data_IF_809004519538
#
_entry.id   IF_809004519538
#
_cell.length_a   1.000
_cell.length_b   1.000
_cell.length_c   1.000
_cell.angle_alpha   90.00
_cell.angle_beta   90.00
_cell.angle_gamma   90.00
#
_symmetry.space_group_name_H-M   'P 1'
#
loop_
_entity.id
_entity.type
_entity.pdbx_description
1 polymer ?
#
# COMPACT_ATOMS: atom_id res chain seq x y z
N UNK A 1 -18.57 1.72 16.49
CA UNK A 1 -17.40 1.27 16.65
C UNK A 1 -16.49 1.43 16.62
N UNK A 2 -15.19 2.42 17.25
CA UNK A 2 -14.04 3.23 17.16
C UNK A 2 -13.30 1.90 16.57
N UNK A 3 -12.29 1.87 15.85
CA UNK A 3 -11.49 0.23 15.70
C UNK A 3 -10.02 0.13 16.72
N UNK A 4 -9.91 -0.98 17.12
CA UNK A 4 -9.20 -1.50 18.23
C UNK A 4 -7.88 -1.09 18.29
N UNK A 5 -7.79 0.44 19.36
CA UNK A 5 -6.80 1.38 19.42
C UNK A 5 -5.13 0.93 19.20
N UNK A 6 -5.01 -0.03 19.17
CA UNK A 6 -3.86 -0.97 19.25
C UNK A 6 -3.27 -1.93 17.78
N UNK A 7 -4.41 -1.52 16.58
CA UNK A 7 -4.26 -2.04 15.48
C UNK A 7 -2.43 -1.90 14.92
N UNK A 8 -2.21 -2.83 14.44
CA UNK A 8 -0.72 -2.79 13.59
C UNK A 8 -0.81 -3.70 12.39
N UNK A 9 0.42 -3.03 11.23
CA UNK A 9 0.54 -4.05 10.82
C UNK A 9 1.95 -3.74 9.38
N UNK A 10 2.22 -4.22 9.02
CA UNK A 10 3.66 -4.26 9.15
C UNK A 10 4.02 -4.98 6.97
N UNK A 11 4.74 -5.00 6.18
CA UNK A 11 5.01 -5.47 4.91
C UNK A 11 6.64 -5.66 5.27
N UNK A 12 7.25 -6.34 4.76
CA UNK A 12 8.61 -6.93 4.43
C UNK A 12 8.44 -7.16 2.57
N UNK A 13 9.06 -7.19 2.16
CA UNK A 13 9.65 -7.42 0.83
C UNK A 13 10.93 -7.40 0.65
N UNK A 14 11.27 -8.31 -0.62
CA UNK A 14 12.35 -7.86 -1.45
C UNK A 14 12.58 -8.12 -2.66
N UNK A 15 12.74 -6.92 -3.75
CA UNK A 15 12.50 -7.63 -4.88
C UNK A 15 13.84 -7.74 -5.38
N UNK A 16 14.17 -9.09 -6.43
CA UNK A 16 15.47 -9.34 -6.81
C UNK A 16 15.02 -9.59 -8.94
N UNK A 17 15.88 -8.65 -9.06
CA UNK A 17 16.23 -8.67 -10.84
C UNK A 17 16.34 -9.56 -11.36
N UNK A 18 15.92 -10.54 -11.97
CA UNK A 18 16.62 -11.86 -12.87
C UNK A 18 16.30 -11.24 -14.11
N UNK A 19 17.06 -10.15 -15.29
CA UNK A 19 17.28 -9.91 -16.11
C UNK A 19 16.21 -9.47 -16.39
N UNK A 20 15.11 -9.93 -17.57
CA UNK A 20 13.78 -8.93 -17.66
C UNK A 20 13.14 -8.82 -16.49
N UNK A 21 12.90 -9.84 -15.37
CA UNK A 21 11.82 -10.17 -14.98
C UNK A 21 12.24 -9.92 -13.44
N UNK A 22 11.23 -9.50 -12.44
CA UNK A 22 11.38 -9.03 -11.12
C UNK A 22 10.87 -9.91 -10.66
N UNK A 23 11.46 -10.54 -9.52
CA UNK A 23 10.38 -11.74 -8.60
C UNK A 23 10.37 -10.87 -7.35
N UNK A 24 9.89 -10.61 -6.44
CA UNK A 24 9.24 -10.61 -4.71
C UNK A 24 8.79 -11.03 -3.75
N UNK A 25 9.25 -12.02 -3.56
CA UNK A 25 8.78 -12.41 -2.39
C UNK A 25 8.58 -11.13 -1.13
N UNK A 26 7.34 -11.33 -0.38
CA UNK A 26 6.91 -10.47 0.19
C UNK A 26 6.20 -11.36 1.66
N UNK A 27 5.91 -10.80 2.60
CA UNK A 27 5.47 -11.10 3.67
C UNK A 27 4.68 -9.71 4.35
N UNK A 28 3.45 -9.93 4.31
CA UNK A 28 2.15 -9.31 5.54
C UNK A 28 1.90 -9.87 6.64
N UNK A 29 1.56 -9.06 7.41
CA UNK A 29 0.88 -9.20 9.05
C UNK A 29 0.06 -7.86 9.35
N UNK A 30 -0.98 -8.26 9.81
CA UNK A 30 -2.31 -7.58 10.89
C UNK A 30 -2.56 -7.97 11.87
N UNK A 31 -2.53 -7.00 12.81
CA UNK A 31 -2.58 -7.81 14.16
C UNK A 31 -3.85 -6.52 14.62
N UNK A 32 -5.06 -6.51 14.64
CA UNK A 32 -6.43 -6.04 15.35
C UNK A 32 -5.57 -5.60 16.79
N UNK A 33 -5.18 -5.70 17.48
CA UNK A 33 -4.87 -5.71 18.78
C UNK A 33 -5.70 -6.66 19.38
N UNK A 34 -5.94 -6.29 20.75
CA UNK A 34 -6.70 -7.21 21.67
C UNK A 34 -7.80 -6.91 22.42
N UNK A 35 -8.69 -7.91 22.34
CA UNK A 35 -10.32 -8.06 23.12
C UNK A 35 -10.02 -8.59 24.21
N UNK A 36 -11.24 -7.79 25.04
CA UNK A 36 -11.47 -8.66 26.61
C UNK A 36 -12.83 -9.52 26.14
N UNK A 37 -12.97 -11.04 26.18
CA UNK A 37 -14.30 -12.03 25.67
C UNK A 37 -14.65 -12.01 27.21
N UNK A 38 -15.84 -11.49 27.23
CA UNK A 38 -16.78 -11.78 28.40
C UNK A 38 -17.41 -13.73 28.32
N UNK A 39 -17.07 -14.53 28.69
CA UNK A 39 -17.56 -15.96 28.39
C UNK A 39 -18.71 -16.37 29.62
N UNK A 40 -19.55 -17.27 29.01
CA UNK A 40 -20.94 -17.43 29.72
C UNK A 40 -20.32 -17.77 31.10
N UNK A 41 -19.39 -18.38 31.65
CA UNK A 41 -19.05 -18.83 33.13
C UNK A 41 -18.75 -17.89 34.08
N UNK A 42 -18.45 -16.50 33.04
CA UNK A 42 -18.06 -15.41 34.13
C UNK A 42 -16.92 -15.39 33.98
N UNK A 43 -15.71 -16.02 33.19
CA UNK A 43 -14.32 -16.07 32.94
C UNK A 43 -14.24 -14.85 31.90
N UNK A 44 -13.34 -13.96 32.30
CA UNK A 44 -12.74 -12.78 31.37
C UNK A 44 -11.34 -13.02 31.08
N UNK A 45 -11.55 -13.39 29.94
CA UNK A 45 -9.68 -13.29 28.57
C UNK A 45 -9.83 -12.31 27.82
N UNK A 46 -8.77 -11.99 27.85
CA UNK A 46 -7.97 -11.16 26.93
C UNK A 46 -7.28 -11.69 25.82
N UNK A 47 -7.95 -11.88 24.57
CA UNK A 47 -7.17 -12.21 23.66
C UNK A 47 -6.98 -11.25 22.22
N UNK A 48 -6.06 -11.70 21.64
CA UNK A 48 -5.90 -11.09 20.19
C UNK A 48 -7.09 -11.13 18.86
N UNK A 49 -8.06 -9.79 18.60
CA UNK A 49 -9.02 -10.40 17.94
C UNK A 49 -9.05 -10.25 16.89
N UNK A 50 -7.84 -10.36 16.32
CA UNK A 50 -7.46 -10.87 14.52
C UNK A 50 -6.25 -10.86 14.33
N UNK A 51 -5.63 -11.53 13.93
CA UNK A 51 -4.21 -11.54 13.57
C UNK A 51 -4.11 -12.59 11.65
N UNK A 52 -3.57 -11.39 11.21
CA UNK A 52 -3.46 -12.08 9.27
C UNK A 52 -2.33 -12.36 8.70
N UNK A 53 -1.93 -13.17 8.31
CA UNK A 53 -0.23 -13.57 7.75
C UNK A 53 -1.25 -13.31 5.90
N UNK A 54 -0.57 -13.08 4.91
CA UNK A 54 0.05 -13.20 3.92
C UNK A 54 1.70 -13.45 3.40
N UNK A 55 1.67 -14.49 3.17
CA UNK A 55 2.81 -14.73 2.30
C UNK A 55 2.65 -14.71 0.68
N UNK A 56 3.32 -13.90 -0.03
CA UNK A 56 3.29 -13.66 -1.54
C UNK A 56 4.51 -13.84 -2.22
N UNK A 57 3.89 -14.28 -3.24
CA UNK A 57 5.44 -13.97 -4.91
C UNK A 57 4.72 -13.27 -5.55
N UNK A 58 5.37 -12.39 -5.93
CA UNK A 58 5.00 -11.40 -7.01
C UNK A 58 5.77 -11.38 -8.14
N UNK A 59 5.69 -11.17 -9.90
CA UNK A 59 6.54 -11.45 -10.67
C UNK A 59 6.02 -10.35 -11.60
N UNK A 60 7.33 -9.33 -11.87
CA UNK A 60 6.92 -8.41 -13.00
C UNK A 60 7.51 -8.85 -14.58
N UNK A 61 7.36 -8.22 -15.47
CA UNK A 61 8.05 -8.32 -16.91
C UNK A 61 7.34 -6.96 -17.45
N UNK A 62 8.41 -6.45 -18.45
CA UNK A 62 8.27 -5.31 -19.51
C UNK A 62 8.47 -5.86 -20.62
N UNK A 63 7.31 -6.58 -21.44
CA UNK A 63 7.61 -6.83 -22.62
C UNK A 63 7.91 -5.67 -23.85
N UNK A 64 7.40 -4.42 -23.75
CA UNK A 64 7.84 -3.54 -24.93
C UNK A 64 8.28 -2.22 -23.61
N UNK A 65 8.71 -0.90 -24.51
CA UNK A 65 8.95 -0.08 -24.05
C UNK A 65 7.64 0.61 -23.54
N UNK A 66 8.00 1.31 -22.34
CA UNK A 66 6.54 1.94 -21.37
C UNK A 66 5.83 0.69 -21.12
N UNK A 67 5.71 -0.47 -21.30
CA UNK A 67 4.31 -1.10 -20.73
C UNK A 67 5.14 -2.53 -20.15
N UNK A 68 4.45 -2.04 -18.98
CA UNK A 68 4.93 -3.69 -18.00
C UNK A 68 3.82 -3.87 -17.61
N UNK A 69 4.04 -5.61 -17.46
CA UNK A 69 2.97 -6.26 -16.61
C UNK A 69 3.62 -7.02 -15.62
N UNK A 70 2.20 -7.68 -14.77
CA UNK A 70 2.73 -8.24 -13.66
C UNK A 70 1.70 -9.07 -12.75
N UNK A 71 1.49 -10.14 -11.83
CA UNK A 71 0.82 -10.95 -11.06
C UNK A 71 1.65 -11.31 -9.65
N UNK A 72 0.76 -11.07 -9.02
CA UNK A 72 1.17 -11.98 -7.61
C UNK A 72 0.47 -13.03 -7.28
N UNK A 73 0.96 -14.52 -6.45
CA UNK A 73 0.12 -15.43 -5.74
C UNK A 73 0.28 -14.78 -4.29
N UNK A 74 -0.76 -15.12 -3.33
CA UNK A 74 -1.14 -14.65 -1.72
C UNK A 74 -1.65 -16.17 -1.28
N UNK A 75 -1.02 -16.01 -0.10
CA UNK A 75 -1.14 -17.39 0.90
C UNK A 75 -1.61 -16.71 1.85
N UNK A 76 -3.00 -16.42 2.29
CA UNK A 76 -3.65 -16.30 3.44
C UNK A 76 -3.59 -16.41 4.24
N UNK A 77 -3.65 -16.31 5.84
CA UNK A 77 -4.11 -17.38 6.94
C UNK A 77 -4.64 -15.98 8.00
N UNK A 78 -6.19 -16.16 8.34
CA UNK A 78 -6.40 -15.44 9.26
C UNK A 78 -6.90 -15.95 10.56
N UNK A 79 -6.38 -15.74 11.74
CA UNK A 79 -7.14 -16.03 12.85
C UNK A 79 -8.15 -14.62 13.70
N UNK A 80 -9.17 -15.39 14.30
CA UNK A 80 -10.27 -14.72 14.94
C UNK A 80 -10.08 -14.78 16.39
N UNK A 81 -9.83 -13.85 17.36
CA UNK A 81 -10.08 -14.08 18.76
C UNK A 81 -9.69 -15.41 19.35
N UNK A 82 -8.35 -15.62 18.56
CA UNK A 82 -7.72 -17.08 19.00
C UNK A 82 -8.20 -18.22 18.97
N UNK A 83 -9.49 -18.45 18.60
CA UNK A 83 -10.05 -19.69 18.41
C UNK A 83 -10.89 -20.09 17.10
N UNK A 84 -10.89 -19.41 15.88
CA UNK A 84 -10.78 -19.44 14.55
C UNK A 84 -10.06 -19.46 13.66
N UNK A 85 -10.04 -20.01 12.81
CA UNK A 85 -8.54 -19.62 11.77
C UNK A 85 -9.77 -20.18 9.89
N UNK A 86 -8.87 -19.56 9.28
CA UNK A 86 -9.01 -19.78 8.18
C UNK A 86 -7.77 -19.46 7.04
N UNK A 87 -7.77 -20.33 5.95
CA UNK A 87 -6.84 -20.00 5.02
C UNK A 87 -7.48 -19.97 3.22
N UNK A 88 -6.62 -19.79 3.05
CA UNK A 88 -7.22 -19.12 1.23
C UNK A 88 -6.04 -18.41 0.58
N UNK A 89 -5.94 -19.17 -0.80
CA UNK A 89 -4.93 -18.28 -1.68
C UNK A 89 -5.84 -17.40 -2.42
N UNK A 90 -4.88 -16.31 -3.17
CA UNK A 90 -5.55 -15.47 -3.69
C UNK A 90 -4.15 -14.98 -5.04
N UNK A 91 -4.71 -14.51 -6.08
CA UNK A 91 -3.99 -13.61 -7.11
C UNK A 91 -4.61 -12.49 -7.56
N UNK A 92 -3.28 -11.55 -8.04
CA UNK A 92 -3.40 -10.12 -8.58
C UNK A 92 -2.87 -10.34 -10.17
N UNK A 93 -3.87 -9.57 -10.79
CA UNK A 93 -2.78 -9.11 -11.97
C UNK A 93 -2.94 -7.64 -12.32
N UNK A 94 -1.65 -7.03 -12.65
CA UNK A 94 -1.70 -5.89 -13.00
C UNK A 94 -0.78 -5.41 -14.78
N UNK A 95 -1.20 -4.26 -14.86
CA UNK A 95 -0.82 -3.58 -16.10
C UNK A 95 -0.24 -2.03 -16.21
N UNK A 96 0.92 -2.05 -16.66
CA UNK A 96 1.41 -0.45 -16.45
C UNK A 96 2.24 0.42 -17.15
N UNK A 97 1.24 1.14 -18.07
CA UNK A 97 1.98 1.99 -19.31
C UNK A 97 2.32 3.11 -18.91
N UNK A 98 3.86 3.27 -18.90
CA UNK A 98 4.49 5.04 -18.73
C UNK A 98 4.65 5.42 -20.83
N UNK A 99 4.53 6.98 -20.95
CA UNK A 99 4.59 7.40 -22.31
C UNK A 99 6.13 8.10 -21.94
N UNK A 100 6.22 8.47 -22.64
CA UNK A 100 7.44 9.52 -23.02
C UNK A 100 7.40 10.67 -22.40
N UNK A 101 5.81 11.41 -22.32
CA UNK A 101 5.64 12.00 -21.88
C UNK A 101 5.33 13.16 -20.26
N UNK A 102 5.90 11.55 -19.81
CA UNK A 102 5.56 11.56 -18.18
C UNK A 102 4.40 11.52 -17.67
N UNK A 103 3.36 10.93 -18.42
CA UNK A 103 1.69 9.97 -18.32
C UNK A 103 1.90 8.75 -18.17
N UNK A 104 1.12 8.42 -16.91
CA UNK A 104 1.31 6.87 -17.17
C UNK A 104 -0.08 6.54 -16.76
N UNK A 105 -0.66 5.06 -17.06
CA UNK A 105 -1.51 4.29 -17.11
C UNK A 105 -1.85 3.25 -16.02
N UNK A 106 -2.21 3.08 -15.10
CA UNK A 106 -2.30 1.72 -14.75
C UNK A 106 -3.57 1.10 -14.62
N UNK A 107 -3.95 -0.31 -14.28
CA UNK A 107 -4.68 -1.18 -14.11
C UNK A 107 -4.84 -2.23 -13.32
N UNK A 108 -5.53 -2.50 -12.31
CA UNK A 108 -5.20 -4.07 -11.38
C UNK A 108 -6.51 -4.48 -11.63
N UNK A 109 -6.26 -6.02 -11.35
CA UNK A 109 -7.25 -6.60 -10.90
C UNK A 109 -6.90 -7.60 -9.39
N UNK A 110 -7.18 -7.73 -8.74
CA UNK A 110 -6.81 -7.78 -7.22
C UNK A 110 -7.95 -9.21 -6.27
N UNK A 111 -7.25 -9.91 -5.63
CA UNK A 111 -7.83 -11.01 -4.65
C UNK A 111 -8.51 -11.57 -4.96
N UNK A 112 -8.37 -12.31 -6.38
CA UNK A 112 -9.17 -13.54 -6.63
C UNK A 112 -8.63 -14.91 -6.17
N UNK A 113 -10.08 -15.65 -5.91
CA UNK A 113 -9.02 -16.90 -5.80
C UNK A 113 -10.43 -17.18 -4.80
N UNK A 114 -9.99 -18.13 -3.97
CA UNK A 114 -10.93 -18.95 -2.70
C UNK A 114 -11.43 -18.05 -1.69
N UNK A 115 -12.62 -18.33 -1.60
CA UNK A 115 -13.10 -17.98 -0.40
C UNK A 115 -12.52 -18.17 1.04
N UNK A 116 -12.85 -17.09 1.96
CA UNK A 116 -12.51 -17.01 2.97
C UNK A 116 -13.28 -17.87 4.08
N UNK A 117 -13.36 -18.87 4.64
CA UNK A 117 -14.15 -19.91 5.44
C UNK A 117 -13.42 -20.06 6.88
N UNK A 118 -13.98 -19.95 7.92
CA UNK A 118 -13.71 -20.16 9.38
C UNK A 118 -15.03 -21.25 9.43
N UNK A 119 -16.20 -21.73 9.09
CA UNK A 119 -16.22 -22.84 9.33
C UNK A 119 -17.43 -23.48 7.90
N UNK A 120 -18.60 -23.69 7.59
CA UNK A 120 -19.26 -24.10 6.70
C UNK A 120 -19.47 -23.63 5.93
N UNK A 121 -19.72 -22.19 5.78
CA UNK A 121 -20.03 -20.74 5.20
C UNK A 121 -19.02 -20.04 4.79
N UNK A 122 -18.92 -19.07 3.72
CA UNK A 122 -17.51 -18.28 3.83
C UNK A 122 -17.72 -16.93 2.85
N UNK A 123 -16.86 -16.14 3.42
CA UNK A 123 -16.97 -14.78 2.41
C UNK A 123 -16.26 -15.23 1.05
N UNK A 124 -16.85 -14.70 0.23
CA UNK A 124 -15.91 -14.53 -1.49
C UNK A 124 -15.19 -13.69 -1.22
N UNK A 125 -13.81 -14.25 -2.11
CA UNK A 125 -12.76 -13.05 -1.95
C UNK A 125 -13.42 -11.84 -2.02
N UNK A 126 -12.20 -10.85 -1.44
CA UNK A 126 -13.00 -9.64 -1.61
C UNK A 126 -12.16 -8.39 -3.08
N UNK A 127 -12.62 -9.13 -3.98
CA UNK A 127 -12.55 -8.46 -5.88
C UNK A 127 -11.80 -7.12 -5.64
N UNK A 128 -10.96 -6.37 -5.92
CA UNK A 128 -10.62 -5.40 -6.30
C UNK A 128 -10.57 -5.02 -7.53
N UNK A 129 -10.97 -4.14 -8.32
CA UNK A 129 -10.73 -3.92 -9.65
C UNK A 129 -9.79 -2.29 -9.30
N UNK A 130 -8.83 -2.20 -9.57
CA UNK A 130 -8.39 -0.64 -9.84
C UNK A 130 -7.71 0.04 -11.10
N UNK A 131 -8.04 1.47 -11.41
CA UNK A 131 -7.26 2.07 -12.56
C UNK A 131 -7.20 3.70 -12.26
N UNK A 132 -6.04 3.87 -12.74
CA UNK A 132 -5.06 5.08 -12.60
C UNK A 132 -4.37 5.54 -13.73
N UNK A 133 -3.98 7.09 -13.22
CA UNK A 133 -3.15 7.72 -13.92
C UNK A 133 -2.39 8.79 -13.06
N UNK A 134 -1.32 9.15 -13.61
CA UNK A 134 -0.30 9.79 -13.35
C UNK A 134 0.51 10.37 -13.96
N UNK A 135 0.95 11.93 -14.10
CA UNK A 135 1.28 12.57 -14.60
C UNK A 135 2.81 13.49 -13.68
N UNK A 136 3.94 12.78 -14.46
CA UNK A 136 5.46 13.19 -14.22
C UNK A 136 6.08 14.39 -14.69
N UNK A 137 6.46 15.47 -13.93
CA UNK A 137 6.99 16.50 -14.88
C UNK A 137 8.42 16.93 -13.61
N UNK A 138 9.26 17.60 -14.45
CA UNK A 138 10.42 18.28 -14.04
C UNK A 138 10.00 19.43 -13.92
N UNK A 139 10.75 20.34 -12.78
CA UNK A 139 10.61 21.81 -12.61
C UNK A 139 12.12 21.84 -11.85
N UNK A 140 12.42 23.76 -12.17
CA UNK A 140 13.11 23.80 -11.48
C UNK A 140 12.57 25.14 -10.18
N UNK A 141 12.79 24.71 -9.02
CA UNK A 141 11.87 26.24 -7.87
C UNK A 141 13.23 26.92 -7.93
N UNK A 142 12.48 28.44 -8.25
CA UNK A 142 13.19 29.29 -7.91
C UNK A 142 13.05 29.93 -6.47
N UNK A 143 12.54 29.40 -5.59
CA UNK A 143 12.23 29.82 -4.23
C UNK A 143 13.02 28.47 -3.21
N UNK A 144 13.72 29.37 -2.29
CA UNK A 144 14.57 28.86 -0.98
C UNK A 144 16.12 28.75 -1.24
N UNK A 145 16.88 29.26 -1.39
CA UNK A 145 18.34 29.36 -0.90
C UNK A 145 18.55 29.77 -2.26
N UNK A 146 20.46 29.89 -2.69
CA UNK A 146 21.04 30.02 -4.17
C UNK A 146 20.86 28.93 -5.22
N UNK A 147 20.13 28.94 -5.56
CA UNK A 147 19.50 27.46 -6.92
C UNK A 147 20.57 26.86 -7.35
N UNK A 148 21.93 26.79 -6.80
CA UNK A 148 22.60 26.20 -6.60
C UNK A 148 23.00 25.03 -5.63
N UNK A 149 21.90 24.73 -4.65
CA UNK A 149 21.85 23.82 -3.81
C UNK A 149 20.43 22.78 -4.43
N UNK A 150 20.25 23.44 -5.13
CA UNK A 150 18.73 22.24 -5.70
C UNK A 150 19.42 21.62 -6.97
N UNK A 151 20.17 20.38 -6.92
CA UNK A 151 20.33 19.75 -8.77
C UNK A 151 18.95 18.94 -9.12
N UNK A 152 18.04 18.80 -8.75
CA UNK A 152 16.86 18.33 -9.77
C UNK A 152 15.94 18.79 -8.69
N UNK A 153 14.39 18.21 -9.48
CA UNK A 153 13.22 18.05 -8.99
C UNK A 153 12.26 17.85 -9.92
N UNK A 154 11.13 16.98 -9.49
CA UNK A 154 10.31 16.68 -10.00
C UNK A 154 8.81 16.72 -9.24
N UNK A 155 7.93 16.90 -9.64
CA UNK A 155 6.26 17.02 -9.02
C UNK A 155 5.56 15.24 -10.04
N UNK A 156 4.84 14.39 -9.21
CA UNK A 156 3.82 13.68 -10.21
C UNK A 156 2.62 14.10 -9.23
N UNK A 157 1.63 14.49 -10.18
CA UNK A 157 0.35 14.45 -10.20
C UNK A 157 -0.38 12.93 -10.36
N UNK A 158 -1.35 12.50 -9.34
CA UNK A 158 -2.22 11.45 -9.73
C UNK A 158 -3.45 11.18 -8.96
N UNK A 159 -4.46 10.28 -9.91
CA UNK A 159 -5.48 9.98 -10.09
C UNK A 159 -5.93 8.41 -9.63
N UNK A 160 -6.78 7.87 -9.19
CA UNK A 160 -6.73 6.43 -8.97
C UNK A 160 -8.79 6.44 -8.71
N UNK A 161 -8.64 5.40 -9.16
CA UNK A 161 -10.37 4.73 -9.23
C UNK A 161 -10.21 3.03 -8.44
N UNK A 162 -11.49 3.12 -7.72
CA UNK A 162 -11.27 1.59 -7.19
C UNK A 162 -12.67 1.24 -6.70
N UNK A 163 -12.81 -0.24 -6.91
CA UNK A 163 -13.65 -0.76 -6.99
C UNK A 163 -13.45 -1.75 -6.10
N UNK A 164 -14.04 -2.57 -4.95
CA UNK A 164 -14.00 -3.78 -4.30
C UNK A 164 -15.74 -4.35 -4.48
N UNK A 165 -15.33 -5.81 -4.32
CA UNK A 165 -17.48 -6.69 -5.04
C UNK A 165 -17.80 -6.52 -4.17
N UNK A 166 -19.30 -5.86 -3.79
CA UNK A 166 -19.95 -5.85 -3.29
C UNK A 166 -19.66 -4.23 -1.99
N UNK A 167 -19.17 -3.49 -2.30
CA UNK A 167 -18.84 -2.13 -1.92
C UNK A 167 -18.74 -1.18 -2.88
N UNK A 168 -18.87 0.40 -2.79
CA UNK A 168 -19.10 1.58 -3.54
C UNK A 168 -17.42 1.47 -3.98
N UNK A 169 -17.81 2.47 -5.09
CA UNK A 169 -15.99 3.17 -5.76
C UNK A 169 -15.37 4.21 -4.81
N UNK A 170 -14.45 4.02 -4.63
CA UNK A 170 -13.67 5.18 -4.17
C UNK A 170 -13.06 5.91 -5.26
N UNK A 171 -12.85 7.02 -4.75
CA UNK A 171 -11.63 7.88 -5.22
C UNK A 171 -10.71 8.44 -5.19
N UNK A 172 -9.25 8.47 -5.30
CA UNK A 172 -8.11 9.32 -4.76
C UNK A 172 -7.31 10.10 -5.55
N UNK A 173 -6.86 11.12 -4.88
CA UNK A 173 -6.16 12.22 -6.07
C UNK A 173 -4.30 12.69 -4.40
N UNK A 174 -4.10 12.67 -5.52
CA UNK A 174 -2.76 13.24 -4.63
C UNK A 174 -1.44 13.49 -5.48
N UNK A 175 -0.34 14.54 -5.13
CA UNK A 175 0.58 14.90 -5.48
C UNK A 175 1.86 14.12 -4.29
N UNK A 176 2.90 14.33 -5.16
CA UNK A 176 4.44 14.13 -4.97
C UNK A 176 5.50 14.66 -5.10
N UNK A 177 5.78 15.57 -4.62
CA UNK A 177 7.10 16.66 -4.77
C UNK A 177 8.43 16.27 -4.22
N UNK A 178 9.66 15.68 -5.51
CA UNK A 178 10.84 15.65 -5.27
C UNK A 178 11.69 16.39 -5.10
N UNK A 179 12.59 16.66 -4.49
CA UNK A 179 13.68 17.51 -4.50
C UNK A 179 14.86 16.73 -4.01
N UNK A 180 16.05 16.75 -4.90
CA UNK A 180 17.49 16.30 -4.50
C UNK A 180 18.41 17.74 -4.57
N UNK A 181 18.86 17.46 -3.28
CA UNK A 181 20.08 18.82 -2.69
C UNK A 181 21.47 18.52 -3.31
N UNK A 182 22.11 19.07 -3.36
CA UNK A 182 23.94 18.99 -4.39
C UNK A 182 24.72 18.28 -3.23
N UNK A 183 24.09 18.24 -2.04
CA UNK A 183 24.88 17.49 -1.44
C UNK A 183 24.44 15.26 -1.24
N UNK A 184 23.55 15.77 -2.37
CA UNK A 184 23.11 14.06 -2.57
C UNK A 184 22.22 13.33 -1.25
N UNK A 185 21.57 14.23 -1.31
CA UNK A 185 20.30 13.80 -0.51
C UNK A 185 18.47 14.46 -1.19
N UNK A 186 17.82 13.58 -1.36
CA UNK A 186 16.63 13.49 -1.65
C UNK A 186 15.74 13.82 -0.48
N UNK A 187 14.87 14.41 -0.52
CA UNK A 187 13.78 15.01 -0.26
C UNK A 187 12.38 14.73 -0.68
N UNK A 188 11.47 14.51 -0.32
CA UNK A 188 10.40 14.00 -0.73
C UNK A 188 8.89 14.49 -0.19
N UNK A 189 7.75 14.89 -0.54
CA UNK A 189 6.86 15.91 -0.15
C UNK A 189 5.54 14.76 -0.81
N UNK A 190 4.65 14.16 0.36
CA UNK A 190 3.40 13.99 -0.42
C UNK A 190 1.96 14.01 0.21
N UNK A 191 1.12 14.18 -0.79
CA UNK A 191 -0.14 14.66 0.15
C UNK A 191 -1.05 14.06 -0.96
N UNK A 192 -2.30 13.95 -0.39
CA UNK A 192 -3.51 13.12 -1.39
C UNK A 192 -4.22 13.40 -0.31
N UNK A 193 -5.92 12.77 -0.59
CA UNK A 193 -6.94 12.85 -0.15
C UNK A 193 -7.68 11.56 -0.97
N UNK A 194 -8.35 10.92 0.07
CA UNK A 194 -9.24 9.57 -0.17
C UNK A 194 -10.79 10.29 -0.11
N UNK A 195 -11.28 9.80 -1.48
CA UNK A 195 -12.95 10.50 -1.52
C UNK A 195 -13.88 9.14 -1.08
N UNK A 196 -15.23 9.55 -0.81
CA UNK A 196 -16.25 8.31 -0.91
C UNK A 196 -15.65 6.96 -0.18
N UNK A 197 -14.51 7.46 0.90
CA UNK A 197 -14.19 5.97 2.12
C UNK A 197 -15.00 6.95 3.21
N UNK A 198 -15.49 6.57 3.70
CA UNK A 198 -16.72 6.66 5.16
C UNK A 198 -15.51 6.91 6.43
N UNK A 199 -14.15 5.76 6.43
CA UNK A 199 -13.02 6.01 7.19
C UNK A 199 -11.93 6.71 6.66
N UNK A 200 -11.91 7.29 5.66
CA UNK A 200 -10.29 7.83 5.57
C UNK A 200 -10.74 9.06 5.02
N UNK A 201 -9.56 9.77 4.70
CA UNK A 201 -9.19 11.56 4.49
C UNK A 201 -8.08 12.42 4.04
N UNK A 202 -7.62 13.04 4.27
CA UNK A 202 -6.20 13.59 4.21
C UNK A 202 -4.72 12.59 4.59
N UNK A 203 -3.91 12.67 3.20
CA UNK A 203 -2.85 11.76 3.61
C UNK A 203 -1.99 12.67 3.53
N UNK A 204 -0.95 12.83 4.35
CA UNK A 204 0.49 13.73 4.06
C UNK A 204 1.68 12.61 4.43
N UNK A 205 2.62 12.75 4.15
CA UNK A 205 3.79 12.14 4.13
C UNK A 205 5.38 12.54 3.64
N UNK A 206 6.49 12.82 4.41
CA UNK A 206 7.75 13.19 4.09
C UNK A 206 8.97 11.86 3.97
N UNK A 207 9.55 12.13 2.91
CA UNK A 207 10.54 11.01 3.09
C UNK A 207 11.88 11.74 3.05
N UNK A 208 13.21 10.66 3.19
CA UNK A 208 14.35 11.58 2.82
C UNK A 208 15.24 10.25 2.31
N UNK A 209 16.08 10.27 1.30
CA UNK A 209 16.89 8.94 0.71
C UNK A 209 18.50 9.54 0.52
N UNK A 210 19.14 8.97 0.98
CA UNK A 210 20.57 9.13 0.71
C UNK A 210 21.18 8.16 0.81
N UNK A 211 22.25 7.84 -0.57
CA UNK A 211 22.64 6.79 -1.23
C UNK A 211 21.41 5.68 -1.29
N UNK A 212 21.58 4.37 -0.94
CA UNK A 212 21.06 2.97 -1.02
C UNK A 212 19.73 3.76 -0.03
N UNK A 213 19.56 4.26 0.82
CA UNK A 213 19.09 4.23 2.31
C UNK A 213 17.97 4.89 1.80
N UNK A 214 16.13 4.88 1.85
CA UNK A 214 15.22 5.58 2.12
C UNK A 214 14.40 5.56 2.83
N UNK A 215 14.03 6.42 3.76
CA UNK A 215 13.24 6.43 4.91
C UNK A 215 12.39 7.34 4.72
N UNK A 216 10.89 7.11 5.08
CA UNK A 216 9.61 7.60 5.36
C UNK A 216 8.24 7.54 6.25
N UNK A 217 8.04 8.85 6.37
CA UNK A 217 7.06 8.73 7.70
C UNK A 217 5.61 9.15 6.53
N UNK A 218 4.34 9.03 7.04
CA UNK A 218 3.40 9.49 6.69
C UNK A 218 2.24 10.05 7.89
N UNK A 219 1.04 10.30 7.58
CA UNK A 219 0.01 10.97 8.30
C UNK A 219 -1.22 10.73 7.90
N UNK A 220 -2.11 9.56 8.14
CA UNK A 220 -3.03 9.80 7.60
C UNK A 220 -4.64 9.54 8.36
N UNK A 221 -5.39 11.08 7.91
CA UNK A 221 -6.60 11.14 8.37
C UNK A 221 -7.96 9.88 8.51
N UNK A 222 -8.37 9.99 9.54
CA UNK A 222 -9.86 9.24 9.63
C UNK A 222 -10.54 9.76 10.09
N UNK A 223 -11.95 9.84 9.23
CA UNK A 223 -13.25 10.42 10.55
C UNK A 223 -13.91 9.99 11.36
N UNK A 224 -13.64 8.76 11.48
CA UNK A 224 -14.16 7.59 12.26
C UNK A 224 -12.79 6.50 13.28
N UNK A 225 -12.13 6.52 12.84
CA UNK A 225 -10.58 5.89 13.39
C UNK A 225 -9.74 6.96 13.77
N UNK A 226 -8.31 6.36 14.60
CA UNK A 226 -7.26 6.75 14.84
C UNK A 226 -6.81 7.45 13.76
N UNK A 227 -5.92 8.23 13.83
CA UNK A 227 -5.42 8.63 12.73
C UNK A 227 -3.43 7.38 12.71
N UNK A 228 -3.33 7.08 11.77
CA UNK A 228 -2.52 5.87 11.13
C UNK A 228 -1.38 7.15 10.89
N UNK A 229 0.14 6.53 11.27
CA UNK A 229 1.40 6.69 11.01
C UNK A 229 2.79 5.39 10.51
N UNK A 230 2.41 5.59 8.96
CA UNK A 230 2.94 4.81 8.83
C UNK A 230 4.53 5.02 8.91
N UNK A 231 4.93 4.05 8.74
CA UNK A 231 6.58 4.47 8.98
C UNK A 231 7.43 3.20 7.72
N UNK A 232 8.04 3.51 7.03
CA UNK A 232 8.92 2.81 5.67
C UNK A 232 10.69 3.00 5.87
N UNK A 233 11.08 2.21 5.46
CA UNK A 233 12.67 1.80 5.81
C UNK A 233 12.69 0.90 4.07
N UNK A 234 13.54 1.43 3.11
CA UNK A 234 13.98 0.68 2.24
C UNK A 234 15.47 1.40 1.93
N UNK A 235 16.37 -0.10 1.07
CA UNK A 235 17.36 -0.37 0.81
C UNK A 235 17.74 -1.04 -0.68
N UNK A 236 17.90 -0.02 -1.41
CA UNK A 236 18.64 -0.16 -2.94
C UNK A 236 19.29 -0.77 -2.92
N UNK A 237 19.99 -2.19 -3.90
CA UNK A 237 21.33 -2.36 -4.24
C UNK A 237 21.25 -3.19 -5.24
#
# INVERSE_FOLDING_TARGET
>A
MNGFADGRYGLAALPLRLGPLTLTPAYLYYDSGKITLNLSDGTQETVTAELDKVAMISGAYSPAAGLAVGGTLKFTTIALAETASASASHYDLGILYRMASGLSFGAASLNHGDYIKFEEEGDPAPVTTRAGVSYKTEFRPELIGSPDDISYSDIVLSADWSRTAKESSCYQAGAEVNMEMSVGVMLSLRGGYLFDRDDEGMTLGVGVRKNEWNFGVGYETSKNLSPRFPVSLSLEF
#
